data_IF_374148482883
#
_entry.id   IF_374148482883
#
_cell.length_a   1.000
_cell.length_b   1.000
_cell.length_c   1.000
_cell.angle_alpha   90.00
_cell.angle_beta   90.00
_cell.angle_gamma   90.00
#
_symmetry.space_group_name_H-M   'P 1'
#
loop_
_entity.id
_entity.type
_entity.pdbx_description
1 polymer ?
#
# COMPACT_ATOMS: atom_id res chain seq x y z
N UNK A 1 -11.15 -2.43 0.79
CA UNK A 1 -10.95 -1.37 -0.32
C UNK A 1 -9.29 -1.68 -0.41
N UNK A 2 -9.15 -0.88 -1.60
CA UNK A 2 -7.70 -0.55 -2.43
C UNK A 2 -7.55 0.25 -2.94
N UNK A 3 -6.25 1.03 -3.66
CA UNK A 3 -5.93 1.98 -4.50
C UNK A 3 -5.06 1.55 -5.09
N UNK A 4 -4.34 1.69 -6.39
CA UNK A 4 -3.29 1.64 -7.69
C UNK A 4 -2.89 2.99 -7.36
N UNK A 5 -1.29 2.75 -7.83
CA UNK A 5 -0.78 3.59 -8.00
C UNK A 5 0.17 2.92 -9.61
N UNK A 6 0.68 3.51 -9.92
CA UNK A 6 1.40 3.47 -11.76
C UNK A 6 2.63 4.46 -12.18
N UNK A 7 3.77 3.76 -12.45
CA UNK A 7 4.64 4.48 -13.48
C UNK A 7 4.14 4.39 -14.96
N UNK A 8 3.74 4.42 -16.01
CA UNK A 8 3.52 4.23 -16.66
C UNK A 8 5.09 4.13 -17.62
N UNK A 9 6.01 5.12 -17.23
CA UNK A 9 7.06 5.29 -18.19
C UNK A 9 7.97 3.76 -17.64
N UNK A 10 8.41 3.43 -16.39
CA UNK A 10 8.81 2.88 -16.03
C UNK A 10 8.03 1.63 -15.96
N UNK A 11 7.16 1.35 -16.38
CA UNK A 11 6.26 0.16 -16.31
C UNK A 11 6.12 -1.00 -15.28
N UNK A 12 5.90 0.15 -14.03
CA UNK A 12 5.49 -0.08 -12.64
C UNK A 12 3.93 -0.12 -12.20
N UNK A 13 3.69 -1.16 -11.55
CA UNK A 13 1.51 -0.79 -10.99
C UNK A 13 1.73 -1.45 -9.53
N UNK A 14 1.09 -0.71 -9.12
CA UNK A 14 1.05 -1.16 -7.53
C UNK A 14 -0.13 -0.62 -7.29
N UNK A 15 -0.92 -2.14 -6.70
CA UNK A 15 -2.38 -1.79 -5.72
C UNK A 15 -1.88 -2.36 -4.34
N UNK A 16 -2.66 -1.45 -3.32
CA UNK A 16 -2.35 -1.62 -1.61
C UNK A 16 -3.81 -1.36 -1.17
N UNK A 17 -4.12 -1.91 -0.06
CA UNK A 17 -4.81 -1.64 0.98
C UNK A 17 -4.68 -0.94 2.02
N UNK A 18 -5.55 -0.17 3.06
CA UNK A 18 -5.41 0.87 3.66
C UNK A 18 -4.30 -0.33 5.11
N UNK A 19 -3.45 0.83 5.40
CA UNK A 19 -2.50 0.41 6.02
C UNK A 19 -1.11 -0.64 5.87
N UNK A 20 -1.32 -0.67 4.58
CA UNK A 20 0.04 -0.54 3.55
C UNK A 20 -0.03 -2.18 3.02
N UNK A 21 -1.30 -2.74 3.11
CA UNK A 21 -1.02 -4.22 2.53
C UNK A 21 -1.03 -4.53 0.98
N UNK A 22 0.19 -4.41 0.49
CA UNK A 22 0.22 -4.73 -1.08
C UNK A 22 -0.80 -6.15 -1.21
N UNK A 23 -1.44 -5.64 -2.45
CA UNK A 23 -2.55 -6.52 -2.85
C UNK A 23 -2.11 -7.23 -4.58
N UNK A 24 -1.39 -6.43 -5.31
CA UNK A 24 -0.93 -6.27 -6.81
C UNK A 24 0.40 -5.94 -7.01
N UNK A 25 0.93 -6.76 -7.69
CA UNK A 25 2.15 -5.75 -8.15
C UNK A 25 2.64 -6.40 -9.90
N UNK A 26 2.54 -5.04 -11.08
CA UNK A 26 3.02 -5.71 -12.14
C UNK A 26 4.04 -4.99 -12.29
N UNK A 27 4.91 -5.89 -13.23
CA UNK A 27 6.45 -5.09 -13.72
C UNK A 27 6.40 -5.60 -14.76
N UNK A 28 6.69 -4.53 -15.61
CA UNK A 28 6.81 -5.00 -17.35
C UNK A 28 8.55 -4.99 -17.30
N UNK A 29 8.95 -5.44 -18.71
CA UNK A 29 10.05 -5.62 -18.96
C UNK A 29 11.29 -4.10 -19.07
N UNK A 30 10.39 -3.35 -18.98
CA UNK A 30 11.25 -1.53 -19.30
C UNK A 30 11.28 -1.23 -17.59
N UNK A 31 10.71 -1.94 -16.70
CA UNK A 31 10.82 -1.71 -14.76
C UNK A 31 12.41 -2.64 -15.00
N UNK A 32 12.83 -3.19 -15.60
CA UNK A 32 13.94 -4.03 -15.25
C UNK A 32 15.14 -3.39 -15.28
N UNK A 33 14.84 -2.18 -16.51
CA UNK A 33 16.28 -1.60 -16.74
C UNK A 33 16.62 -0.31 -16.01
N UNK A 34 15.37 -0.60 -14.97
CA UNK A 34 15.90 0.55 -13.34
C UNK A 34 17.39 -0.15 -12.74
N UNK A 35 17.35 -1.14 -12.80
CA UNK A 35 18.37 -1.98 -12.37
C UNK A 35 17.67 -2.53 -10.60
N UNK A 36 18.58 -2.86 -9.92
CA UNK A 36 17.98 -3.25 -8.72
C UNK A 36 17.66 -1.83 -7.90
N UNK A 37 18.41 -1.10 -7.45
CA UNK A 37 18.27 -0.21 -6.80
C UNK A 37 17.35 0.89 -7.00
N UNK A 38 16.86 0.87 -8.56
CA UNK A 38 16.14 1.96 -8.93
C UNK A 38 14.90 0.87 -8.85
N UNK A 39 14.37 -0.10 -9.04
CA UNK A 39 13.71 -0.71 -9.33
C UNK A 39 12.81 -1.04 -7.59
N UNK A 40 13.70 -0.60 -6.85
CA UNK A 40 13.19 -1.19 -5.37
C UNK A 40 12.67 0.15 -4.96
N UNK A 41 13.24 1.57 -5.51
CA UNK A 41 13.51 2.58 -5.26
C UNK A 41 11.71 2.76 -5.61
N UNK A 42 11.33 2.37 -6.95
CA UNK A 42 9.93 3.18 -7.58
C UNK A 42 9.02 1.96 -6.66
N UNK A 43 9.01 1.22 -6.67
CA UNK A 43 8.05 0.03 -6.23
C UNK A 43 7.49 0.60 -4.89
N UNK A 44 8.65 0.86 -4.30
CA UNK A 44 8.77 1.45 -2.39
C UNK A 44 7.31 3.02 -2.73
N UNK A 45 7.82 3.88 -4.04
CA UNK A 45 7.15 5.09 -3.54
C UNK A 45 5.96 4.50 -4.02
N UNK A 46 5.33 3.99 -5.30
CA UNK A 46 4.32 3.56 -5.11
C UNK A 46 3.56 3.06 -4.72
N UNK A 47 4.22 2.00 -3.77
CA UNK A 47 3.44 0.99 -2.75
C UNK A 47 2.95 2.56 -1.95
N UNK A 48 4.01 3.68 -1.06
CA UNK A 48 3.23 4.77 -0.38
C UNK A 48 2.46 5.38 -0.90
N UNK A 49 2.43 5.98 -2.19
CA UNK A 49 1.28 6.82 -2.97
C UNK A 49 0.13 5.87 -3.22
N UNK A 50 -0.17 4.83 -3.24
CA UNK A 50 -1.47 4.07 -3.02
C UNK A 50 -1.90 3.60 -1.84
N UNK A 51 -0.65 2.91 -0.87
CA UNK A 51 -1.25 3.49 0.25
C UNK A 51 -1.98 4.56 0.81
N UNK A 52 -1.14 5.94 0.87
CA UNK A 52 -1.91 6.89 1.08
C UNK A 52 -3.08 7.23 0.54
N UNK A 53 -3.30 6.95 -0.56
CA UNK A 53 -4.51 6.56 -1.52
C UNK A 53 -6.01 5.52 -1.03
N UNK A 54 -5.45 4.41 -0.72
CA UNK A 54 -6.68 3.66 -0.41
C UNK A 54 -6.53 4.27 1.22
N UNK A 55 -6.02 4.79 2.43
CA UNK A 55 -5.95 5.41 3.46
C UNK A 55 -6.81 6.83 3.70
N UNK A 56 -6.72 7.37 2.64
CA UNK A 56 -7.93 8.60 1.90
C UNK A 56 -8.83 7.97 1.69
N UNK A 57 -9.09 7.09 0.57
CA UNK A 57 -10.57 6.91 0.69
C UNK A 57 -11.07 6.18 1.97
N UNK A 58 -10.62 5.68 2.74
CA UNK A 58 -11.12 4.94 4.00
C UNK A 58 -11.65 5.82 4.81
N UNK A 59 -10.69 7.29 4.89
CA UNK A 59 -11.01 8.11 5.75
C UNK A 59 -12.23 8.88 5.06
N UNK A 60 -12.51 9.41 4.09
CA UNK A 60 -13.78 9.57 3.07
C UNK A 60 -14.72 9.08 3.39
N UNK A 61 -14.59 7.54 3.40
CA UNK A 61 -16.09 6.77 3.54
C UNK A 61 -16.22 6.52 4.83
N UNK A 62 -15.99 6.22 5.41
CA UNK A 62 -16.09 6.47 7.14
C UNK A 62 -16.35 7.53 7.73
N UNK A 63 -15.95 9.24 7.01
CA UNK A 63 -16.66 10.17 7.49
C UNK A 63 -15.74 10.54 8.68
N UNK A 64 -16.07 11.44 9.56
CA UNK A 64 -15.34 11.65 10.97
C UNK A 64 -16.12 10.94 12.10
N UNK A 65 -15.97 10.09 12.48
CA UNK A 65 -16.37 8.45 12.98
C UNK A 65 -15.97 9.07 14.22
N UNK A 66 -15.38 10.10 14.58
CA UNK A 66 -14.93 10.52 15.94
C UNK A 66 -16.23 11.01 17.03
N UNK A 67 -16.74 11.67 15.94
CA UNK A 67 -18.70 11.70 16.44
C UNK A 67 -19.52 10.43 17.04
N UNK A 68 -19.13 9.69 16.44
CA UNK A 68 -19.69 8.22 16.67
C UNK A 68 -19.41 7.62 17.72
N UNK A 69 -18.05 7.80 18.84
CA UNK A 69 -17.45 7.40 19.72
C UNK A 69 -16.63 5.67 18.96
N UNK A 70 -16.78 5.28 17.81
CA UNK A 70 -15.97 4.50 17.55
C UNK A 70 -14.56 4.52 16.78
N UNK A 71 -13.14 4.03 17.88
CA UNK A 71 -12.71 3.89 17.61
C UNK A 71 -11.41 3.48 16.28
N UNK A 72 -11.99 3.53 15.39
CA UNK A 72 -11.82 2.67 14.26
C UNK A 72 -10.09 2.95 13.77
N UNK A 73 -9.17 3.89 14.26
CA UNK A 73 -7.80 3.86 14.50
C UNK A 73 -7.09 2.33 15.08
N UNK A 74 -7.58 2.33 16.38
CA UNK A 74 -7.13 1.34 16.96
C UNK A 74 -7.39 -0.07 16.81
N UNK A 75 -8.84 -0.02 16.07
CA UNK A 75 -8.93 -1.23 15.38
C UNK A 75 -8.25 -1.67 14.42
N UNK A 76 -7.97 -0.99 13.32
CA UNK A 76 -7.07 -0.82 12.29
C UNK A 76 -5.55 -1.35 12.25
N UNK A 77 -4.74 -0.59 13.58
CA UNK A 77 -3.68 -0.71 14.08
C UNK A 77 -3.27 -2.05 14.01
N UNK A 78 -3.96 -2.75 15.44
CA UNK A 78 -4.30 -4.25 15.33
C UNK A 78 -4.37 -5.05 14.31
N UNK A 79 -5.06 -4.72 13.45
CA UNK A 79 -4.96 -5.55 12.18
C UNK A 79 -3.42 -5.67 11.46
N UNK A 80 -2.57 -4.36 11.38
CA UNK A 80 -1.43 -4.29 10.59
C UNK A 80 -0.34 -4.92 11.43
N UNK A 81 -0.47 -5.60 12.01
CA UNK A 81 0.89 -6.28 13.23
C UNK A 81 1.08 -7.44 12.30
N UNK A 82 0.66 -8.63 11.63
CA UNK A 82 0.60 -9.88 11.21
C UNK A 82 0.58 -9.64 9.62
N UNK A 83 2.14 -8.87 9.29
CA UNK A 83 2.52 -8.72 8.15
C UNK A 83 3.78 -9.74 7.81
N UNK A 84 4.53 -9.92 8.64
CA UNK A 84 5.88 -10.71 8.67
C UNK A 84 4.82 -12.31 8.68
N UNK A 85 5.28 -13.16 7.27
CA UNK A 85 5.55 -14.04 7.40
C UNK A 85 6.58 -15.17 7.89
N UNK A 86 6.23 -16.33 8.90
CA UNK A 86 6.73 -17.30 9.98
C UNK A 86 7.77 -17.60 9.11
N UNK A 87 8.06 -17.90 8.52
CA UNK A 87 9.48 -18.09 7.34
C UNK A 87 10.80 -17.27 7.63
N UNK A 88 10.51 -16.19 8.33
CA UNK A 88 11.59 -15.02 7.93
C UNK A 88 11.99 -14.56 9.81
N UNK A 89 11.39 -15.40 10.26
CA UNK A 89 11.87 -15.25 11.64
C UNK A 89 12.53 -16.47 12.33
N UNK A 90 14.09 -16.65 11.77
CA UNK A 90 15.09 -17.14 12.13
C UNK A 90 15.61 -16.11 13.30
#
# INVERSE_FOLDING_TARGET
MTARAQDPDNGVSVEAGPGGGLRDLVLDRRSLRLGQAGLAKAVLALVDAATARANARVRHAVGDVSALGLGVEERMAESVEDTTPGTWRV
#
